data_IF_918731899651
#
_entry.id   IF_918731899651
#
_cell.length_a   1.000
_cell.length_b   1.000
_cell.length_c   1.000
_cell.angle_alpha   90.00
_cell.angle_beta   90.00
_cell.angle_gamma   90.00
#
_symmetry.space_group_name_H-M   'P 1'
#
loop_
_entity.id
_entity.type
_entity.pdbx_description
1 polymer ?
#
# COMPACT_ATOMS: atom_id res chain seq x y z
N UNK A 1 -4.37 -23.40 18.08
CA UNK A 1 -4.57 -22.94 16.38
C UNK A 1 -4.34 -21.62 16.20
N UNK A 2 -3.66 -21.74 15.25
CA UNK A 2 -2.86 -20.31 14.75
C UNK A 2 -3.94 -19.09 14.01
N UNK A 3 -3.62 -18.04 14.80
CA UNK A 3 -4.16 -16.73 14.34
C UNK A 3 -3.59 -16.29 13.11
N UNK A 4 -3.90 -15.50 12.26
CA UNK A 4 -3.59 -15.33 11.45
C UNK A 4 -3.62 -13.68 12.02
N UNK A 5 -2.41 -12.98 11.51
CA UNK A 5 -1.81 -11.78 12.18
C UNK A 5 -1.33 -11.12 11.00
N UNK A 6 -1.92 -9.84 10.73
CA UNK A 6 -1.61 -8.89 9.71
C UNK A 6 -0.75 -8.13 10.12
N UNK A 7 0.21 -7.36 9.42
CA UNK A 7 1.57 -6.40 9.70
C UNK A 7 1.56 -5.21 8.73
N UNK A 8 0.97 -4.22 8.69
CA UNK A 8 1.39 -3.20 7.27
C UNK A 8 2.21 -2.12 7.43
N UNK A 9 2.56 -1.81 8.82
CA UNK A 9 3.37 -0.41 8.82
C UNK A 9 2.60 0.87 8.06
N UNK A 10 1.56 1.02 8.56
CA UNK A 10 0.02 1.71 7.73
C UNK A 10 1.35 2.96 8.18
N UNK A 11 1.50 3.20 9.63
CA UNK A 11 1.74 4.74 9.86
C UNK A 11 3.22 5.16 9.25
N UNK A 12 3.37 4.54 8.59
CA UNK A 12 4.67 5.03 7.70
C UNK A 12 4.03 5.46 6.01
N UNK A 13 3.02 4.89 5.65
CA UNK A 13 2.77 5.33 4.62
C UNK A 13 2.02 6.75 4.95
N UNK A 14 0.91 6.55 5.79
CA UNK A 14 0.68 7.83 6.84
C UNK A 14 0.81 8.92 6.63
N UNK A 15 2.47 8.67 6.81
CA UNK A 15 3.65 10.12 7.39
C UNK A 15 3.94 10.69 6.28
N UNK A 16 4.01 10.21 5.21
CA UNK A 16 4.06 10.82 3.63
C UNK A 16 2.70 11.78 3.01
N UNK A 17 1.79 11.53 3.60
CA UNK A 17 0.31 11.96 3.42
C UNK A 17 0.39 13.60 3.87
N UNK A 18 -0.72 14.12 3.19
CA UNK A 18 -1.01 15.64 3.51
C UNK A 18 -1.62 15.10 5.36
N UNK A 19 -1.81 16.03 6.29
CA UNK A 19 -2.26 16.12 7.15
C UNK A 19 -3.94 15.42 7.30
N UNK A 20 -4.44 16.14 6.25
CA UNK A 20 -5.95 16.27 6.36
C UNK A 20 -6.38 15.03 6.23
N UNK A 21 -5.71 14.46 5.14
CA UNK A 21 -6.01 12.70 4.69
C UNK A 21 -5.81 11.73 5.49
N UNK A 22 -4.32 11.85 6.42
CA UNK A 22 -4.24 11.32 7.97
C UNK A 22 -5.37 11.52 8.66
N UNK A 23 -5.93 12.47 9.05
CA UNK A 23 -6.46 12.82 10.36
C UNK A 23 -8.05 12.25 9.96
N UNK A 24 -8.41 12.30 8.46
CA UNK A 24 -9.97 11.67 8.15
C UNK A 24 -9.80 10.14 8.21
N UNK A 25 -8.91 9.63 8.06
CA UNK A 25 -8.86 8.28 8.19
C UNK A 25 -8.46 7.96 9.63
N UNK A 26 -8.27 8.51 10.57
CA UNK A 26 -7.95 7.93 11.73
C UNK A 26 -9.13 7.98 12.41
N UNK A 27 -9.87 9.22 12.14
CA UNK A 27 -11.28 9.19 12.36
C UNK A 27 -12.60 8.42 11.85
N UNK A 28 -12.31 7.77 10.91
CA UNK A 28 -12.92 6.61 9.94
C UNK A 28 -12.75 5.52 10.92
N UNK A 29 -11.58 4.80 11.69
CA UNK A 29 -11.56 3.76 12.21
C UNK A 29 -11.74 2.40 11.00
N UNK A 30 -11.28 2.56 10.09
CA UNK A 30 -11.25 1.90 9.18
C UNK A 30 -10.27 1.54 8.61
N UNK A 31 -8.90 2.12 9.26
CA UNK A 31 -7.62 1.75 8.85
C UNK A 31 -7.18 0.52 8.36
N UNK A 32 -7.53 -0.60 8.84
CA UNK A 32 -7.54 -2.13 8.71
C UNK A 32 -7.97 -2.54 7.32
N UNK A 33 -9.12 -2.17 6.88
CA UNK A 33 -9.55 -2.05 5.87
C UNK A 33 -9.09 -1.41 4.69
N UNK A 34 -7.82 -0.58 4.83
CA UNK A 34 -7.75 0.20 3.71
C UNK A 34 -6.73 -0.55 2.84
N UNK A 35 -7.29 -0.38 1.82
CA UNK A 35 -6.57 -1.11 0.35
C UNK A 35 -5.99 0.15 -0.47
N UNK A 36 -6.48 1.43 -0.47
CA UNK A 36 -5.48 2.49 -1.45
C UNK A 36 -6.02 3.83 -1.07
N UNK A 37 -5.18 4.81 -1.26
CA UNK A 37 -5.52 5.84 -1.43
C UNK A 37 -5.44 6.64 -2.73
N UNK A 38 -6.33 7.15 -3.75
CA UNK A 38 -6.05 7.88 -4.61
C UNK A 38 -6.39 9.62 -4.73
N UNK A 39 -5.03 10.28 -4.77
CA UNK A 39 -5.32 11.63 -5.03
C UNK A 39 -4.59 11.97 -6.37
N UNK A 40 -5.84 12.66 -6.94
CA UNK A 40 -5.80 12.96 -8.38
C UNK A 40 -6.34 14.70 -8.58
N UNK A 41 -4.93 15.45 -9.37
CA UNK A 41 -4.79 16.53 -9.22
C UNK A 41 -6.79 17.41 -9.95
N UNK A 42 -7.26 18.48 -8.68
CA UNK A 42 -8.46 18.87 -8.89
C UNK A 42 -9.44 17.98 -8.86
N UNK A 43 -9.07 16.91 -8.02
CA UNK A 43 -10.36 16.34 -7.49
C UNK A 43 -10.39 15.66 -5.82
N UNK A 44 -11.02 15.62 -5.24
CA UNK A 44 -11.38 14.74 -3.78
C UNK A 44 -10.46 14.09 -3.55
N UNK A 45 -9.72 13.69 -2.68
CA UNK A 45 -8.64 12.43 -2.26
C UNK A 45 -9.96 11.44 -1.83
N UNK A 46 -9.82 9.81 -1.98
CA UNK A 46 -10.74 8.93 -1.84
C UNK A 46 -9.58 7.94 -1.11
N UNK A 47 -9.92 7.55 0.28
CA UNK A 47 -9.76 5.85 0.44
C UNK A 47 -10.74 4.92 -0.23
N UNK A 48 -10.16 3.84 -0.94
CA UNK A 48 -10.42 2.46 -1.18
C UNK A 48 -10.67 1.62 -0.29
N UNK A 49 -11.42 1.16 0.61
CA UNK A 49 -11.51 -0.06 1.57
C UNK A 49 -12.04 -1.18 1.16
N UNK A 50 -12.39 -2.52 1.87
CA UNK A 50 -12.68 -3.56 1.23
C UNK A 50 -14.13 -3.85 0.95
N UNK A 51 -14.48 -2.94 2.14
CA UNK A 51 -16.40 -2.71 1.92
C UNK A 51 -16.92 -1.30 1.06
N UNK A 52 -16.00 -0.81 0.39
CA UNK A 52 -16.74 0.70 -0.28
C UNK A 52 -15.22 1.45 -0.06
N UNK A 53 -15.46 3.10 -0.74
CA UNK A 53 -15.04 4.00 -0.65
C UNK A 53 -15.33 5.24 0.23
N UNK A 54 -14.20 6.24 0.54
CA UNK A 54 -14.31 6.94 1.53
C UNK A 54 -14.22 8.42 0.96
N UNK A 55 -14.36 9.61 1.13
CA UNK A 55 -13.87 11.04 0.57
C UNK A 55 -13.15 11.25 1.68
N UNK A 56 -11.81 11.69 1.76
CA UNK A 56 -11.05 11.90 2.71
C UNK A 56 -11.16 13.49 3.01
N UNK A 57 -11.28 14.28 2.05
CA UNK A 57 -11.05 16.27 2.50
C UNK A 57 -12.23 16.35 1.45
N UNK A 58 -12.96 17.90 1.95
CA UNK A 58 -13.43 18.62 1.27
C UNK A 58 -12.95 19.57 0.37
N UNK A 59 -11.49 19.44 0.39
CA UNK A 59 -10.34 20.58 -0.69
C UNK A 59 -9.90 19.50 -1.60
N UNK A 60 -9.81 19.65 -2.71
CA UNK A 60 -9.48 19.01 -4.21
C UNK A 60 -8.00 18.92 -3.19
N UNK A 61 -7.14 17.90 -4.47
CA UNK A 61 -5.90 17.96 -4.61
C UNK A 61 -5.27 18.93 -5.30
N UNK A 62 -4.37 19.47 -4.94
CA UNK A 62 -3.38 20.41 -5.16
C UNK A 62 -1.96 20.21 -5.46
N UNK A 63 -1.41 21.14 -6.75
CA UNK A 63 -0.45 20.24 -7.04
C UNK A 63 1.37 20.69 -5.92
N UNK A 64 0.83 21.11 -4.49
CA UNK A 64 1.43 21.26 -3.50
C UNK A 64 1.63 19.84 -2.96
N UNK A 65 -0.26 19.76 -2.76
CA UNK A 65 -0.52 18.31 -1.97
C UNK A 65 0.74 17.32 -3.06
N UNK A 66 0.64 17.16 -4.28
CA UNK A 66 1.00 15.70 -4.63
C UNK A 66 2.57 15.82 -4.74
N UNK A 67 3.19 17.05 -4.53
CA UNK A 67 4.41 17.48 -4.61
C UNK A 67 5.26 17.31 -3.33
N UNK A 68 4.36 17.24 -2.00
CA UNK A 68 4.74 16.79 -0.83
C UNK A 68 5.20 15.73 -0.67
N UNK A 69 4.23 14.73 -0.97
CA UNK A 69 4.04 13.04 -0.83
C UNK A 69 5.31 12.69 -1.83
N UNK A 70 5.39 13.22 -2.92
CA UNK A 70 7.17 12.82 -3.76
C UNK A 70 8.12 13.27 -3.17
N UNK A 71 8.21 14.45 -2.60
CA UNK A 71 9.23 15.09 -1.65
C UNK A 71 9.85 14.01 -0.54
N UNK A 72 9.00 13.46 0.27
CA UNK A 72 8.62 12.46 1.24
C UNK A 72 9.11 10.95 0.37
N UNK A 73 8.30 10.45 -0.37
CA UNK A 73 8.94 9.50 -1.06
C UNK A 73 10.42 9.15 -1.68
N UNK A 74 10.69 9.98 -2.05
CA UNK A 74 12.02 9.69 -2.96
C UNK A 74 11.96 9.58 -4.46
N UNK A 75 12.48 9.04 -5.11
CA UNK A 75 12.97 8.24 -6.56
C UNK A 75 12.03 7.80 -6.74
N UNK A 76 10.89 7.51 -8.30
CA UNK A 76 9.92 6.95 -8.69
C UNK A 76 11.23 6.16 -9.81
N UNK A 77 10.46 5.03 -9.73
CA UNK A 77 11.20 4.46 -10.84
C UNK A 77 10.79 4.36 -12.59
N UNK A 78 11.46 4.19 -13.32
CA UNK A 78 10.87 4.25 -15.15
C UNK A 78 9.42 3.67 -15.13
N UNK A 79 9.03 2.98 -14.23
CA UNK A 79 7.55 2.45 -13.87
C UNK A 79 7.05 3.56 -13.33
N UNK A 80 7.21 4.53 -13.14
CA UNK A 80 6.56 5.55 -12.29
C UNK A 80 5.87 5.01 -11.06
N UNK A 81 7.14 4.13 -10.40
CA UNK A 81 6.73 3.41 -9.28
C UNK A 81 7.42 3.69 -8.13
N UNK A 82 7.53 3.90 -6.78
CA UNK A 82 7.69 3.90 -5.66
C UNK A 82 7.39 3.27 -4.56
N UNK A 83 8.42 2.66 -3.50
CA UNK A 83 8.28 2.15 -2.35
C UNK A 83 8.69 2.87 -1.07
N UNK A 84 8.09 2.43 0.51
CA UNK A 84 8.53 3.20 1.34
C UNK A 84 9.19 2.55 2.13
N UNK A 85 10.25 3.03 2.27
CA UNK A 85 11.62 1.56 3.18
C UNK A 85 10.92 0.88 4.11
N UNK A 86 11.20 -0.31 4.07
CA UNK A 86 10.84 -1.44 5.34
C UNK A 86 9.31 -1.46 5.19
N UNK A 87 8.43 -0.95 3.83
CA UNK A 87 7.52 -1.18 3.76
C UNK A 87 6.95 -2.21 3.17
N UNK A 88 5.74 -3.05 2.26
CA UNK A 88 5.43 -3.00 1.28
C UNK A 88 4.67 -2.82 0.69
N UNK A 89 4.31 -1.02 1.04
CA UNK A 89 3.44 -0.47 0.31
C UNK A 89 4.05 0.86 -0.94
N UNK A 90 2.89 0.65 -2.02
CA UNK A 90 3.99 0.84 -2.88
C UNK A 90 2.91 2.61 -3.58
N UNK A 91 3.52 3.44 -4.30
CA UNK A 91 2.96 4.24 -4.48
C UNK A 91 3.45 4.63 -6.25
N UNK A 92 2.07 4.87 -6.54
CA UNK A 92 2.02 4.78 -8.37
C UNK A 92 1.97 6.59 -8.84
N UNK A 93 2.92 6.83 -9.42
CA UNK A 93 2.38 8.24 -10.36
C UNK A 93 1.96 8.36 -11.33
N UNK A 94 1.24 9.12 -11.85
CA UNK A 94 0.91 9.80 -13.34
C UNK A 94 1.22 10.94 -13.40
N UNK A 95 1.80 10.93 -14.63
CA UNK A 95 2.35 12.19 -15.19
C UNK A 95 1.61 12.70 -16.41
N UNK A 96 1.64 14.01 -16.69
CA UNK A 96 1.18 14.48 -17.59
C UNK A 96 2.54 14.77 -18.76
N UNK A 97 2.29 15.10 -20.31
CA UNK A 97 3.49 15.16 -21.16
C UNK A 97 4.21 16.13 -20.96
N UNK A 98 4.23 17.18 -19.78
CA UNK A 98 5.33 17.74 -19.11
C UNK A 98 6.36 16.74 -18.14
N UNK A 99 6.11 15.89 -17.76
CA UNK A 99 6.49 14.83 -16.83
C UNK A 99 5.81 15.71 -15.21
N UNK A 100 4.91 16.80 -15.14
CA UNK A 100 4.74 16.88 -13.72
C UNK A 100 3.79 15.60 -13.28
N UNK A 101 3.46 15.39 -11.95
CA UNK A 101 2.76 13.98 -11.42
C UNK A 101 1.18 14.86 -11.08
N UNK A 102 0.90 14.28 -12.08
CA UNK A 102 -1.26 14.92 -11.72
C UNK A 102 -1.43 13.90 -11.31
N UNK A 103 -0.96 13.07 -10.20
CA UNK A 103 -1.68 11.70 -9.74
C UNK A 103 -1.27 10.82 -8.92
N UNK A 104 -1.35 10.47 -7.92
CA UNK A 104 -0.71 9.54 -6.72
C UNK A 104 -1.54 8.27 -6.82
N UNK A 105 -1.43 7.18 -6.26
CA UNK A 105 -2.25 6.36 -5.94
C UNK A 105 -1.20 5.21 -4.76
N UNK A 106 -1.98 5.34 -3.38
CA UNK A 106 -1.17 5.18 -2.71
C UNK A 106 -1.41 3.27 -2.38
N UNK A 107 -0.70 2.70 -2.53
CA UNK A 107 -1.64 1.25 -2.24
C UNK A 107 -0.77 0.09 -1.14
N UNK A 108 -1.75 -0.42 -0.12
CA UNK A 108 -1.06 -0.37 0.83
C UNK A 108 -0.92 -1.60 0.98
N UNK A 109 0.28 -2.20 1.36
CA UNK A 109 0.88 -3.45 1.23
C UNK A 109 0.80 -4.24 2.87
N UNK A 110 0.34 -5.47 2.78
CA UNK A 110 0.17 -6.18 4.16
C UNK A 110 1.34 -7.11 4.13
N UNK A 111 2.29 -7.83 5.20
CA UNK A 111 2.71 -8.82 5.29
C UNK A 111 1.51 -9.95 6.05
N UNK A 112 0.86 -11.18 5.93
CA UNK A 112 -0.15 -11.74 6.56
C UNK A 112 0.94 -12.81 7.41
N UNK A 113 0.53 -12.73 8.51
CA UNK A 113 1.86 -13.84 9.29
C UNK A 113 0.83 -15.03 9.27
N UNK A 114 1.34 -16.64 9.74
CA UNK A 114 0.57 -17.69 9.92
C UNK A 114 0.07 -18.30 8.65
N UNK A 115 0.07 -17.81 8.12
CA UNK A 115 -0.24 -18.54 6.57
C UNK A 115 1.01 -19.81 6.22
N UNK A 116 1.98 -18.90 6.32
CA UNK A 116 3.05 -19.68 6.51
C UNK A 116 3.32 -20.90 7.20
N UNK A 117 2.72 -20.94 8.59
CA UNK A 117 3.00 -21.95 9.18
C UNK A 117 2.53 -23.40 8.43
N UNK A 118 1.42 -23.61 7.67
CA UNK A 118 1.10 -24.41 6.85
C UNK A 118 2.22 -25.13 6.33
N UNK A 119 3.26 -24.33 5.51
CA UNK A 119 4.35 -24.83 4.64
C UNK A 119 5.32 -24.52 4.94
N UNK A 120 5.84 -24.32 6.59
CA UNK A 120 7.00 -24.12 7.31
C UNK A 120 8.28 -24.94 6.86
N UNK A 121 7.83 -26.40 6.86
CA UNK A 121 8.51 -27.33 6.83
C UNK A 121 8.96 -27.54 5.65
N UNK A 122 8.22 -27.19 4.22
CA UNK A 122 8.34 -27.07 2.97
C UNK A 122 9.71 -26.56 2.54
N UNK A 123 9.40 -25.16 3.27
CA UNK A 123 10.37 -23.87 3.73
C UNK A 123 11.73 -24.05 3.71
N UNK A 124 11.32 -24.72 4.91
CA UNK A 124 12.58 -24.88 6.01
C UNK A 124 13.82 -26.01 5.15
N UNK A 125 13.14 -27.12 4.52
CA UNK A 125 13.75 -27.55 3.79
C UNK A 125 14.57 -27.60 2.60
N UNK A 126 14.55 -25.69 1.78
CA UNK A 126 15.54 -25.29 0.98
C UNK A 126 14.90 -26.24 0.15
N UNK A 127 14.29 -26.87 -0.33
CA UNK A 127 13.52 -27.01 -1.61
C UNK A 127 13.28 -26.33 -2.43
N UNK A 128 13.36 -26.17 -3.69
CA UNK A 128 12.33 -25.28 -4.51
C UNK A 128 10.46 -25.52 -4.40
N UNK A 129 9.92 -24.44 -4.54
CA UNK A 129 8.75 -24.91 -3.97
C UNK A 129 8.04 -23.88 -5.22
N UNK A 130 6.78 -24.57 -6.01
CA UNK A 130 5.64 -23.40 -6.47
C UNK A 130 4.30 -23.75 -6.39
N UNK A 131 3.94 -22.11 -6.09
CA UNK A 131 2.63 -21.73 -5.62
C UNK A 131 1.77 -21.43 -6.50
N UNK A 132 0.88 -22.36 -6.71
CA UNK A 132 -0.44 -21.91 -8.04
C UNK A 132 -1.81 -21.65 -7.09
N UNK A 133 -2.36 -20.66 -7.86
CA UNK A 133 -3.81 -20.07 -7.61
C UNK A 133 -3.98 -19.24 -8.54
N UNK A 134 -5.28 -18.75 -8.70
CA UNK A 134 -5.78 -17.61 -9.51
C UNK A 134 -5.29 -16.40 -8.37
N UNK A 135 -5.66 -15.46 -9.38
CA UNK A 135 -5.30 -14.13 -8.75
C UNK A 135 -6.19 -13.31 -7.61
N UNK A 136 -5.55 -13.24 -6.97
CA UNK A 136 -6.10 -12.75 -5.83
C UNK A 136 -6.80 -13.58 -4.44
N UNK A 137 -6.02 -15.14 -4.57
CA UNK A 137 -6.20 -16.08 -3.87
C UNK A 137 -4.84 -16.00 -2.68
N UNK A 138 -4.15 -14.96 -2.45
CA UNK A 138 -3.25 -14.91 -1.37
C UNK A 138 -1.43 -15.64 -1.79
N UNK A 139 -1.38 -15.18 -3.00
CA UNK A 139 -0.03 -16.01 -3.05
C UNK A 139 0.84 -14.94 -3.21
N UNK A 140 0.98 -13.72 -3.18
CA UNK A 140 1.70 -12.29 -3.08
C UNK A 140 1.96 -12.17 -1.40
N UNK A 141 0.65 -12.43 -1.12
CA UNK A 141 0.93 -12.23 0.69
C UNK A 141 1.97 -13.99 1.11
N UNK A 142 1.87 -14.60 0.71
CA UNK A 142 2.42 -16.24 1.23
C UNK A 142 3.70 -15.76 0.66
N UNK A 143 4.06 -15.37 -0.46
CA UNK A 143 5.48 -15.45 -0.95
C UNK A 143 6.39 -14.00 -0.03
N UNK A 144 5.65 -12.94 0.10
CA UNK A 144 5.71 -12.00 1.39
C UNK A 144 6.01 -12.20 2.22
N UNK A 145 5.28 -13.39 2.81
CA UNK A 145 5.85 -13.92 4.29
C UNK A 145 6.75 -15.00 4.31
N UNK A 146 7.01 -15.61 3.57
CA UNK A 146 7.99 -16.30 2.72
C UNK A 146 9.20 -15.90 3.16
N UNK A 147 9.70 -14.53 2.52
CA UNK A 147 10.49 -13.70 2.53
C UNK A 147 10.82 -13.20 3.79
N UNK A 148 9.51 -13.00 4.85
CA UNK A 148 9.92 -12.49 5.98
C UNK A 148 10.52 -13.41 6.86
N UNK A 149 10.40 -14.60 6.71
CA UNK A 149 10.66 -16.07 7.29
C UNK A 149 12.24 -16.26 6.62
N UNK A 150 12.65 -16.11 6.07
CA UNK A 150 14.10 -16.81 5.31
C UNK A 150 15.07 -14.84 5.48
#
# INVERSE_FOLDING_TARGET
MNTLQITDDLDLLLAVLPERITEALEQSERKSNLIEIVMDLGRLPEARFSDGEMVLSKHEITMADLQMVVEHVGDFGEDNRAGIERTLHRISAIRNRKGDVIGLTCRVGRAVFGTIDIIEDIVSSGKSMLILGRPGVGKTTMLREVAHVL
#
